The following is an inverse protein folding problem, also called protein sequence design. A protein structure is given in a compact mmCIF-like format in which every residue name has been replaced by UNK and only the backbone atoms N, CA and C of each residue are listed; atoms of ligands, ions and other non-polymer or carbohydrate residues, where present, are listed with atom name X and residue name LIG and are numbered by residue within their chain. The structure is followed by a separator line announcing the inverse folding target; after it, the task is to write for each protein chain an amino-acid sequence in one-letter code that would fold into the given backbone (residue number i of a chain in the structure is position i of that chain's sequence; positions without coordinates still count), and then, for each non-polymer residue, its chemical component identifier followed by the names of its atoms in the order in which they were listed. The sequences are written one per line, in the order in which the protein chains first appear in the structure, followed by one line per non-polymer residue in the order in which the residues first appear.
data_IF_853899059820
#
_entry.id   IF_853899059820
#
_cell.length_a   1.000
_cell.length_b   1.000
_cell.length_c   1.000
_cell.angle_alpha   90.00
_cell.angle_beta   90.00
_cell.angle_gamma   90.00
#
_symmetry.space_group_name_H-M   'P 1'
#
loop_
_entity.id
_entity.type
_entity.pdbx_description
1 polymer ?
#
# COMPACT_ATOMS: atom_id res chain seq x y z
N UNK A 1 7.62 -11.36 -8.33
CA UNK A 1 7.25 -10.47 -6.94
C UNK A 1 6.72 -9.49 -7.96
N UNK A 2 6.99 -9.03 -9.27
CA UNK A 2 6.26 -7.24 -10.10
C UNK A 2 5.27 -7.92 -10.67
N UNK A 3 5.08 -8.91 -11.31
CA UNK A 3 3.95 -9.71 -12.13
C UNK A 3 2.78 -9.74 -11.25
N UNK A 4 2.80 -10.66 -10.02
CA UNK A 4 1.99 -10.96 -9.38
C UNK A 4 1.22 -9.51 -8.14
N UNK A 5 1.92 -8.61 -8.01
CA UNK A 5 1.76 -7.23 -7.71
C UNK A 5 1.18 -6.99 -8.53
N UNK A 6 0.86 -6.90 -9.98
CA UNK A 6 0.25 -5.99 -10.96
C UNK A 6 -1.28 -7.24 -10.94
N UNK A 7 -1.26 -8.49 -10.51
CA UNK A 7 -2.61 -9.48 -10.36
C UNK A 7 -3.33 -8.67 -9.42
N UNK A 8 -2.49 -8.71 -8.46
CA UNK A 8 -3.38 -8.01 -7.29
C UNK A 8 -3.81 -6.61 -7.33
N UNK A 9 -3.52 -5.76 -7.60
CA UNK A 9 -3.33 -4.59 -8.33
C UNK A 9 -4.97 -4.51 -9.14
N UNK A 10 -4.59 -5.27 -9.96
CA UNK A 10 -5.61 -4.92 -10.68
C UNK A 10 -7.01 -5.51 -10.47
N UNK A 11 -6.91 -6.81 -9.38
CA UNK A 11 -8.40 -7.22 -8.92
C UNK A 11 -8.95 -5.87 -7.54
N UNK A 12 -8.13 -5.40 -7.26
CA UNK A 12 -8.30 -4.52 -6.03
C UNK A 12 -9.24 -3.44 -7.17
N UNK A 13 -8.51 -2.81 -8.17
CA UNK A 13 -8.29 -1.82 -8.84
C UNK A 13 -10.17 -2.03 -9.23
N UNK A 14 -10.42 -3.83 -9.81
CA UNK A 14 -11.48 -4.14 -10.32
C UNK A 14 -12.89 -3.94 -9.30
N UNK A 15 -12.79 -4.36 -7.93
CA UNK A 15 -13.36 -4.12 -6.99
C UNK A 15 -13.35 -2.75 -6.53
N UNK A 16 -13.12 -1.72 -6.66
CA UNK A 16 -12.92 -0.53 -6.34
C UNK A 16 -13.99 0.24 -7.29
N UNK A 17 -13.59 -0.30 -8.46
CA UNK A 17 -14.45 0.62 -9.85
C UNK A 17 -15.97 -0.19 -9.85
N UNK A 18 -16.08 -1.23 -9.63
CA UNK A 18 -17.08 -1.70 -9.62
C UNK A 18 -18.37 -1.21 -8.58
N UNK A 19 -17.77 -1.26 -7.49
CA UNK A 19 -18.59 -0.57 -6.57
C UNK A 19 -18.53 0.60 -6.52
N UNK A 20 -17.76 1.23 -6.84
CA UNK A 20 -18.11 3.22 -7.19
C UNK A 20 -18.70 3.24 -7.99
N UNK A 21 -18.64 2.75 -9.45
CA UNK A 21 -19.51 2.49 -10.68
C UNK A 21 -21.35 2.61 -10.24
N UNK A 22 -21.35 1.56 -9.18
CA UNK A 22 -23.10 1.63 -8.38
C UNK A 22 -23.20 2.89 -8.08
N UNK A 23 -22.20 3.41 -6.92
CA UNK A 23 -22.56 4.91 -6.03
C UNK A 23 -22.96 5.86 -6.68
N UNK A 24 -22.27 5.77 -8.15
CA UNK A 24 -21.82 6.97 -8.63
C UNK A 24 -23.18 6.95 -9.51
N UNK A 25 -24.36 5.96 -10.07
CA UNK A 25 -25.43 5.94 -10.43
C UNK A 25 -26.02 5.99 -9.51
N UNK A 26 -26.28 5.61 -8.26
CA UNK A 26 -27.23 6.03 -7.81
C UNK A 26 -27.40 7.54 -6.84
N UNK A 27 -26.12 8.07 -6.82
CA UNK A 27 -25.94 9.57 -6.43
C UNK A 27 -26.24 10.43 -7.46
N UNK A 28 -26.27 10.12 -9.02
CA UNK A 28 -26.73 11.02 -9.78
C UNK A 28 -28.33 11.10 -9.71
N UNK A 29 -29.25 9.99 -9.66
CA UNK A 29 -30.33 9.72 -9.51
C UNK A 29 -30.72 10.77 -8.00
N UNK A 30 -30.09 10.93 -6.99
CA UNK A 30 -30.43 11.20 -5.75
C UNK A 30 -30.16 12.75 -6.09
N UNK A 31 -29.09 12.81 -6.77
CA UNK A 31 -28.75 14.63 -6.65
C UNK A 31 -29.99 15.43 -7.73
N UNK A 32 -30.26 14.50 -8.63
CA UNK A 32 -31.45 15.06 -9.63
C UNK A 32 -32.75 15.19 -8.95
N UNK A 33 -33.22 14.54 -7.56
CA UNK A 33 -34.07 14.85 -6.96
C UNK A 33 -34.18 15.65 -6.04
N UNK A 34 -32.89 16.65 -5.73
CA UNK A 34 -33.04 17.67 -4.99
C UNK A 34 -33.44 19.05 -5.57
N UNK A 35 -34.15 19.55 -4.37
CA UNK A 35 -34.25 20.82 -4.65
C UNK A 35 -33.18 22.11 -4.75
N UNK A 36 -33.13 23.73 -4.65
CA UNK A 36 -32.32 24.50 -4.74
C UNK A 36 -31.71 24.81 -3.38
N UNK A 37 -32.46 24.49 -2.19
CA UNK A 37 -32.26 24.74 -0.78
C UNK A 37 -31.70 23.54 -0.07
N UNK A 38 -32.35 22.20 -0.92
CA UNK A 38 -31.24 20.94 -0.30
C UNK A 38 -29.55 20.93 -1.26
N UNK A 39 -29.85 21.59 -2.37
CA UNK A 39 -28.25 22.06 -2.75
C UNK A 39 -27.38 22.59 -2.28
N UNK A 40 -28.17 23.66 -1.75
CA UNK A 40 -27.32 24.45 -0.69
C UNK A 40 -27.20 24.25 0.57
N UNK A 41 -28.05 23.49 0.95
CA UNK A 41 -27.75 22.38 2.61
C UNK A 41 -26.63 21.31 2.37
N UNK A 42 -26.23 20.49 1.33
CA UNK A 42 -25.71 19.61 1.07
C UNK A 42 -24.36 20.32 0.72
N UNK A 43 -23.96 21.29 -0.07
CA UNK A 43 -22.99 21.96 -0.34
C UNK A 43 -22.10 22.54 0.86
N UNK A 44 -23.24 23.02 2.28
CA UNK A 44 -22.61 23.59 3.31
C UNK A 44 -22.39 22.00 3.97
N UNK A 45 -22.81 21.03 3.54
CA UNK A 45 -22.48 19.60 4.30
C UNK A 45 -23.63 19.65 5.58
N UNK A 46 -24.45 19.59 5.52
CA UNK A 46 -25.96 19.27 6.02
C UNK A 46 -26.76 18.48 5.28
N UNK A 47 -26.96 17.20 6.37
CA UNK A 47 -28.29 16.46 6.52
C UNK A 47 -29.60 16.75 6.83
N UNK A 48 -30.24 17.52 6.11
CA UNK A 48 -31.12 17.77 7.32
C UNK A 48 -32.45 17.45 6.38
N UNK A 49 -32.67 16.56 5.18
CA UNK A 49 -33.97 16.16 4.87
C UNK A 49 -33.99 14.71 4.93
N UNK A 50 -34.67 14.04 3.76
CA UNK A 50 -34.95 12.64 3.93
C UNK A 50 -33.71 12.50 2.62
N UNK A 51 -33.43 12.73 1.63
CA UNK A 51 -32.88 12.85 0.29
C UNK A 51 -31.57 13.42 0.73
N UNK A 52 -31.10 14.23 1.26
CA UNK A 52 -30.02 14.61 1.99
C UNK A 52 -29.47 13.73 3.12
N UNK A 53 -30.02 12.87 4.09
CA UNK A 53 -29.61 11.91 4.48
C UNK A 53 -29.21 10.51 3.41
N UNK A 54 -30.65 10.16 2.39
CA UNK A 54 -30.11 9.21 2.03
C UNK A 54 -28.67 9.25 0.85
N UNK A 55 -28.43 10.32 0.67
CA UNK A 55 -27.07 10.71 0.08
C UNK A 55 -26.10 10.51 0.77
N UNK A 56 -25.96 11.24 2.07
CA UNK A 56 -24.99 10.67 3.09
C UNK A 56 -25.07 8.93 3.68
N UNK A 57 -26.21 8.46 3.44
CA UNK A 57 -26.32 7.26 3.83
C UNK A 57 -25.22 6.14 2.84
N UNK A 58 -26.01 6.38 1.44
CA UNK A 58 -25.33 6.44 0.25
C UNK A 58 -23.72 6.04 -0.01
N UNK A 59 -23.40 7.08 0.10
CA UNK A 59 -21.47 7.66 0.64
C UNK A 59 -21.05 6.67 1.76
N UNK A 60 -21.62 6.69 2.79
CA UNK A 60 -21.44 5.84 3.83
C UNK A 60 -21.52 4.56 3.46
N UNK A 61 -22.35 3.59 3.45
CA UNK A 61 -22.16 2.46 2.53
C UNK A 61 -21.42 2.39 1.24
N UNK A 62 -21.34 2.95 0.41
CA UNK A 62 -20.05 2.71 -0.58
C UNK A 62 -19.12 2.71 0.34
N UNK A 63 -18.34 3.75 1.57
CA UNK A 63 -17.14 3.42 2.04
C UNK A 63 -17.16 2.31 2.69
N UNK A 64 -17.98 1.93 3.14
CA UNK A 64 -17.52 0.63 4.06
C UNK A 64 -17.59 -0.32 2.94
N UNK A 65 -18.15 -0.79 2.05
CA UNK A 65 -18.15 -1.92 1.41
C UNK A 65 -16.32 -1.64 0.73
N UNK A 66 -15.86 -0.27 0.43
CA UNK A 66 -14.95 -0.84 0.23
C UNK A 66 -13.61 -0.97 0.69
N UNK A 67 -13.67 -0.18 2.05
CA UNK A 67 -13.37 -0.18 3.36
C UNK A 67 -12.78 -1.77 3.94
N UNK A 68 -14.36 -2.85 3.96
CA UNK A 68 -14.09 -4.27 3.94
C UNK A 68 -13.68 -4.81 2.49
N UNK A 69 -14.00 -4.70 1.49
CA UNK A 69 -13.30 -5.57 0.41
C UNK A 69 -12.44 -5.40 -0.29
N UNK A 70 -11.65 -4.37 -0.11
CA UNK A 70 -10.15 -3.97 -0.19
C UNK A 70 -8.87 -4.76 0.91
N UNK A 71 -9.25 -4.90 2.11
CA UNK A 71 -8.42 -5.98 2.64
C UNK A 71 -8.91 -7.42 3.08
N UNK A 72 -10.23 -8.08 2.44
CA UNK A 72 -10.55 -9.17 2.41
C UNK A 72 -9.63 -9.84 1.01
N UNK A 73 -10.21 -8.92 0.11
CA UNK A 73 -9.24 -9.27 -1.51
C UNK A 73 -7.92 -9.60 -0.93
N UNK A 74 -7.59 -8.20 -0.71
CA UNK A 74 -5.44 -8.44 -0.36
C UNK A 74 -5.45 -9.50 0.71
N UNK A 75 -5.59 -9.80 1.25
CA UNK A 75 -5.58 -11.10 2.08
C UNK A 75 -5.51 -12.32 2.00
N UNK A 76 -6.00 -12.48 0.76
CA UNK A 76 -6.35 -13.98 -0.05
C UNK A 76 -5.42 -13.97 -0.49
N UNK A 77 -4.64 -12.99 -1.05
CA UNK A 77 -3.39 -12.79 -2.17
C UNK A 77 -1.69 -12.62 -1.01
N UNK A 78 -1.99 -12.20 -0.52
CA UNK A 78 -1.19 -11.87 0.86
C UNK A 78 -0.35 -13.43 1.31
N UNK A 79 -1.77 -14.15 1.95
CA UNK A 79 -2.02 -15.38 2.38
C UNK A 79 -0.81 -16.53 1.34
N UNK A 80 -1.26 -16.50 0.19
CA UNK A 80 -0.45 -17.23 -0.65
C UNK A 80 0.68 -16.93 -1.26
N UNK A 81 1.23 -15.51 -0.90
CA UNK A 81 2.45 -14.92 -1.18
C UNK A 81 3.39 -15.44 -0.29
N UNK A 82 2.57 -15.21 1.13
CA UNK A 82 3.80 -15.76 2.60
C UNK A 82 4.48 -17.43 2.50
N UNK A 83 2.92 -17.67 1.53
CA UNK A 83 3.60 -19.51 1.54
C UNK A 83 4.29 -19.67 0.30
N UNK A 84 3.96 -18.69 -1.06
CA UNK A 84 5.19 -18.83 -2.04
C UNK A 84 6.59 -18.27 -1.42
N UNK A 85 6.78 -17.36 -0.55
CA UNK A 85 8.45 -16.73 -0.62
C UNK A 85 8.70 -17.75 0.74
N UNK A 86 7.87 -18.37 1.90
CA UNK A 86 8.56 -19.07 2.75
C UNK A 86 8.95 -20.35 1.75
N UNK A 87 8.24 -21.21 1.05
CA UNK A 87 8.82 -22.44 0.28
C UNK A 87 10.21 -21.58 -0.94
N UNK A 88 9.98 -20.46 -1.05
CA UNK A 88 11.23 -19.87 -1.62
C UNK A 88 12.58 -20.10 -1.06
N UNK A 89 12.43 -19.49 -0.09
CA UNK A 89 13.49 -19.32 0.90
C UNK A 89 14.04 -21.10 0.87
N UNK A 90 12.96 -21.94 1.65
CA UNK A 90 13.80 -23.13 2.19
C UNK A 90 14.09 -23.66 0.47
N UNK A 91 13.40 -23.97 -0.47
CA UNK A 91 14.55 -24.32 -1.68
C UNK A 91 15.38 -23.91 -1.92
N UNK A 92 15.54 -22.18 -1.60
CA UNK A 92 16.95 -21.54 -2.04
C UNK A 92 18.15 -22.11 -1.32
N UNK A 93 17.52 -22.34 -0.01
CA UNK A 93 19.12 -22.92 0.56
C UNK A 93 18.85 -24.35 0.92
N UNK A 94 18.33 -25.03 -0.06
CA UNK A 94 18.28 -26.69 0.11
C UNK A 94 17.66 -27.27 1.29
N UNK A 95 17.10 -25.85 2.27
CA UNK A 95 16.76 -26.14 3.73
C UNK A 95 15.26 -27.01 3.80
N UNK A 96 15.09 -27.93 5.18
CA UNK A 96 13.77 -28.41 5.45
C UNK A 96 12.72 -27.18 6.34
N UNK A 97 11.83 -27.14 6.00
CA UNK A 97 11.16 -25.69 6.88
C UNK A 97 9.82 -26.22 7.34
N UNK A 98 9.03 -26.21 8.48
CA UNK A 98 7.73 -26.01 8.71
C UNK A 98 6.92 -25.99 7.80
N UNK A 99 6.10 -26.99 7.23
CA UNK A 99 5.04 -26.32 5.96
C UNK A 99 4.40 -24.89 6.37
N UNK A 100 4.81 -24.29 5.58
CA UNK A 100 4.12 -22.45 5.60
C UNK A 100 2.33 -22.79 6.05
N UNK A 101 1.99 -22.30 6.78
CA UNK A 101 0.60 -21.49 7.25
C UNK A 101 0.49 -20.24 6.75
N UNK A 102 0.00 -20.03 5.55
CA UNK A 102 -0.07 -18.39 4.75
C UNK A 102 -0.70 -17.46 5.76
N UNK A 103 -2.18 -18.13 6.25
CA UNK A 103 -3.05 -16.96 7.04
C UNK A 103 -2.10 -16.69 8.54
N UNK A 104 -1.31 -17.62 9.32
CA UNK A 104 -1.07 -17.36 10.26
C UNK A 104 0.43 -16.13 10.11
N UNK A 105 1.13 -16.64 8.75
CA UNK A 105 2.31 -15.80 8.48
C UNK A 105 1.67 -14.20 8.45
N UNK A 106 0.88 -14.09 7.35
CA UNK A 106 -0.07 -13.25 7.16
C UNK A 106 -0.59 -12.08 8.67
N UNK A 107 -0.69 -12.79 9.14
CA UNK A 107 -1.67 -12.38 10.71
C UNK A 107 -0.63 -11.84 11.47
N UNK A 108 0.66 -12.56 11.31
CA UNK A 108 2.51 -12.11 12.01
C UNK A 108 2.30 -11.11 11.15
N UNK A 109 2.64 -10.76 9.97
CA UNK A 109 2.69 -9.62 9.79
C UNK A 109 2.04 -8.75 9.49
N UNK A 110 0.82 -9.04 10.00
CA UNK A 110 -0.33 -7.16 10.10
C UNK A 110 -0.01 -6.97 11.13
N UNK A 111 0.40 -8.03 12.55
CA UNK A 111 1.42 -6.97 13.59
C UNK A 111 1.96 -6.43 13.84
N UNK A 112 2.89 -6.20 12.86
CA UNK A 112 4.47 -5.75 12.83
C UNK A 112 4.22 -4.19 12.18
N UNK A 113 4.89 -3.39 12.53
CA UNK A 113 4.63 -1.96 12.00
C UNK A 113 5.62 -1.67 10.64
N UNK A 114 5.07 -1.31 9.65
CA UNK A 114 5.83 -0.72 8.60
C UNK A 114 6.86 0.26 9.17
N UNK A 115 7.66 0.98 8.30
CA UNK A 115 8.07 2.30 8.43
C UNK A 115 7.65 3.36 8.77
N UNK A 116 7.70 4.00 10.19
CA UNK A 116 6.77 5.03 10.17
C UNK A 116 5.36 4.85 11.32
N UNK A 117 5.12 3.58 11.51
CA UNK A 117 4.52 2.81 12.25
C UNK A 117 3.25 2.47 11.92
N UNK A 118 2.40 2.65 10.72
CA UNK A 118 1.41 2.36 10.47
C UNK A 118 1.32 0.84 10.09
N UNK A 119 0.21 -0.01 10.72
CA UNK A 119 0.04 -1.23 10.31
C UNK A 119 -0.90 -1.32 8.53
N UNK A 120 -0.82 -2.59 8.49
CA UNK A 120 -1.37 -2.67 7.08
C UNK A 120 -3.21 -2.63 6.87
N UNK A 121 -3.63 -2.80 7.97
CA UNK A 121 -5.38 -2.37 8.08
C UNK A 121 -4.87 -1.12 7.96
N UNK A 122 -4.52 -0.14 8.63
CA UNK A 122 -4.44 1.35 8.27
C UNK A 122 -4.23 1.67 7.07
N UNK A 123 -3.33 0.91 6.23
CA UNK A 123 -2.77 1.83 4.87
C UNK A 123 -4.00 1.48 4.11
N UNK A 124 -4.16 0.16 4.23
CA UNK A 124 -5.62 -0.39 3.77
C UNK A 124 -7.32 0.61 3.54
N UNK A 125 -7.17 0.93 4.94
CA UNK A 125 -8.51 1.54 5.70
C UNK A 125 -8.12 3.31 4.73
N UNK A 126 -6.78 3.95 5.07
CA UNK A 126 -6.31 5.13 4.08
C UNK A 126 -7.28 5.08 2.61
N UNK A 127 -6.87 4.16 1.53
CA UNK A 127 -7.41 4.14 0.86
C UNK A 127 -8.92 4.37 0.15
N UNK A 128 -9.66 4.19 1.16
CA UNK A 128 -11.44 4.22 1.47
C UNK A 128 -11.40 5.69 1.66
N UNK A 129 -10.80 5.65 2.83
CA UNK A 129 -11.18 7.22 3.76
C UNK A 129 -10.90 8.48 2.85
N UNK A 130 -9.36 8.13 2.03
CA UNK A 130 -9.24 9.20 1.12
C UNK A 130 -9.92 9.42 -0.22
N UNK A 131 -10.79 8.49 -0.41
CA UNK A 131 -11.81 8.20 -1.62
C UNK A 131 -12.84 8.74 -1.11
N UNK A 132 -13.44 8.38 -0.04
CA UNK A 132 -15.10 9.07 0.46
C UNK A 132 -14.73 10.44 0.22
N UNK A 133 -13.32 11.28 1.33
CA UNK A 133 -13.24 12.85 1.14
C UNK A 133 -12.89 13.31 -0.12
N UNK A 134 -12.46 12.71 -0.98
CA UNK A 134 -12.86 13.37 -2.63
C UNK A 134 -14.16 13.41 -3.47
N UNK A 135 -14.79 12.43 -2.86
CA UNK A 135 -16.06 12.91 -3.36
C UNK A 135 -16.62 13.23 -2.98
N UNK A 136 -17.20 13.27 -1.24
CA UNK A 136 -17.60 14.15 -1.17
C UNK A 136 -17.31 16.28 -1.26
N UNK A 137 -16.07 16.07 -1.08
CA UNK A 137 -15.12 17.79 -2.21
C UNK A 137 -15.82 17.24 -3.17
N UNK A 138 -16.06 16.71 -3.97
CA UNK A 138 -16.53 17.05 -5.24
C UNK A 138 -18.05 17.20 -5.52
N UNK A 139 -18.68 16.94 -4.54
CA UNK A 139 -19.96 17.13 -4.59
C UNK A 139 -19.97 18.12 -4.13
N UNK A 140 -19.62 18.88 -3.00
CA UNK A 140 -19.80 20.21 -2.29
C UNK A 140 -19.31 21.56 -3.19
N UNK A 141 -18.15 21.38 -4.00
CA UNK A 141 -17.85 22.06 -4.70
C UNK A 141 -17.79 22.39 -6.14
N UNK A 142 -19.00 21.53 -6.51
CA UNK A 142 -19.66 21.30 -7.80
C UNK A 142 -21.02 21.84 -7.81
N UNK A 143 -21.50 21.99 -6.43
CA UNK A 143 -22.92 22.60 -6.39
C UNK A 143 -22.61 24.34 -6.22
N UNK A 144 -21.23 24.39 -5.32
CA UNK A 144 -21.09 25.47 -4.84
C UNK A 144 -20.45 26.15 -6.24
N UNK A 145 -20.08 25.88 -7.46
CA UNK A 145 -19.44 26.18 -8.49
C UNK A 145 -20.90 26.30 -9.57
N UNK A 146 -21.76 25.92 -9.16
CA UNK A 146 -23.35 25.64 -10.05
C UNK A 146 -23.03 24.69 -11.21
N UNK A 147 -22.48 23.72 -11.12
CA UNK A 147 -21.85 22.74 -12.05
C UNK A 147 -23.47 21.51 -12.14
N UNK A 148 -23.60 20.98 -13.59
CA UNK A 148 -24.48 20.13 -13.66
C UNK A 148 -24.55 18.72 -12.55
N UNK A 149 -25.26 17.94 -12.46
CA UNK A 149 -25.37 16.09 -11.66
C UNK A 149 -24.52 15.64 -12.30
N UNK A 150 -24.45 15.68 -13.61
CA UNK A 150 -23.67 14.97 -14.68
C UNK A 150 -22.07 15.79 -14.36
N UNK A 151 -21.71 16.83 -14.44
CA UNK A 151 -20.48 17.60 -14.33
C UNK A 151 -19.87 17.05 -12.84
N UNK A 152 -20.78 17.02 -11.91
CA UNK A 152 -20.42 16.27 -11.01
C UNK A 152 -19.89 14.70 -10.52
N UNK A 153 -21.14 14.31 -11.27
CA UNK A 153 -20.33 13.13 -11.21
C UNK A 153 -19.30 12.82 -12.22
N UNK A 154 -18.79 13.45 -13.42
CA UNK A 154 -18.00 13.42 -14.67
C UNK A 154 -17.03 13.53 -13.57
N UNK A 155 -16.78 14.55 -13.15
CA UNK A 155 -15.71 14.88 -12.22
C UNK A 155 -15.23 13.87 -11.07
N UNK A 156 -16.08 13.52 -10.60
CA UNK A 156 -15.49 12.02 -9.52
C UNK A 156 -15.11 10.87 -10.48
N UNK A 157 -15.92 10.36 -11.23
CA UNK A 157 -15.69 9.21 -11.93
C UNK A 157 -14.14 9.49 -13.23
N UNK A 158 -14.11 10.73 -13.99
CA UNK A 158 -13.81 10.75 -14.60
C UNK A 158 -14.40 10.89 -16.23
N UNK A 159 -13.76 11.59 -17.39
CA UNK A 159 -14.61 11.02 -18.69
C UNK A 159 -14.01 9.46 -19.77
N UNK A 160 -14.92 9.44 -20.06
CA UNK A 160 -14.54 8.12 -21.30
C UNK A 160 -13.50 8.40 -22.30
N UNK A 161 -13.65 9.73 -22.42
CA UNK A 161 -12.61 10.43 -23.54
C UNK A 161 -11.34 10.17 -23.17
N UNK A 162 -10.64 10.63 -21.83
CA UNK A 162 -9.93 10.72 -20.97
C UNK A 162 -9.08 9.38 -20.64
N UNK A 163 -9.73 8.38 -21.22
CA UNK A 163 -9.78 6.68 -20.22
C UNK A 163 -10.06 6.96 -18.90
N UNK A 164 -11.08 7.90 -18.11
CA UNK A 164 -11.34 8.44 -16.27
C UNK A 164 -10.13 8.76 -16.36
N UNK A 165 -8.81 9.13 -16.63
CA UNK A 165 -7.96 9.75 -15.92
C UNK A 165 -7.79 11.33 -15.68
N UNK A 166 -8.88 11.84 -15.82
CA UNK A 166 -9.63 13.25 -15.36
C UNK A 166 -10.39 13.24 -14.07
N UNK A 167 -10.61 11.99 -13.64
CA UNK A 167 -11.16 12.05 -12.50
C UNK A 167 -10.66 12.23 -11.07
N UNK A 168 -11.36 12.78 -10.08
CA UNK A 168 -10.69 12.89 -8.68
C UNK A 168 -10.52 11.49 -7.93
N UNK A 169 -11.12 10.26 -8.52
CA UNK A 169 -10.56 9.44 -7.85
C UNK A 169 -9.64 8.65 -8.73
N UNK A 170 -9.37 8.94 -10.25
CA UNK A 170 -7.74 8.60 -10.72
C UNK A 170 -6.49 8.24 -9.51
N UNK A 171 -6.24 9.29 -9.07
CA UNK A 171 -5.53 9.42 -7.36
C UNK A 171 -5.48 8.41 -6.65
N UNK A 172 -6.89 7.73 -6.23
CA UNK A 172 -6.94 6.17 -5.85
C UNK A 172 -6.48 5.11 -6.29
N UNK A 173 -6.43 5.32 -7.44
CA UNK A 173 -5.70 4.10 -8.12
C UNK A 173 -4.78 3.97 -8.14
N UNK A 174 -3.69 5.25 -7.70
CA UNK A 174 -2.24 5.05 -7.73
C UNK A 174 -2.08 4.89 -6.47
N UNK A 175 -2.73 5.10 -5.40
CA UNK A 175 -2.54 4.78 -3.72
C UNK A 175 -3.07 3.41 -3.81
N UNK A 176 -3.85 2.73 -4.35
CA UNK A 176 -4.10 1.63 -4.42
C UNK A 176 -3.07 0.33 -4.63
N UNK A 177 -2.42 0.77 -5.82
CA UNK A 177 -0.94 0.52 -6.64
C UNK A 177 -0.35 0.39 -5.56
N UNK A 178 0.34 1.49 -5.40
CA UNK A 178 1.20 1.81 -3.82
C UNK A 178 1.41 1.28 -2.51
N UNK A 179 0.29 1.11 -2.35
CA UNK A 179 0.08 0.39 -1.03
C UNK A 179 0.16 -1.13 -1.31
N UNK A 180 -0.56 -1.60 -2.38
CA UNK A 180 -0.78 -3.23 -2.51
C UNK A 180 1.28 -3.51 -2.72
N UNK A 181 1.90 -2.75 -3.35
CA UNK A 181 3.11 -2.97 -3.78
C UNK A 181 4.47 -2.81 -2.26
N UNK A 182 3.88 -1.59 -1.68
CA UNK A 182 4.29 -1.55 -0.30
C UNK A 182 3.81 -2.89 0.60
N UNK A 183 2.51 -2.90 1.04
CA UNK A 183 2.21 -4.20 1.55
C UNK A 183 2.91 -5.95 1.71
N UNK A 184 3.01 -6.28 0.19
CA UNK A 184 3.21 -6.83 -1.02
C UNK A 184 4.77 -6.95 -0.32
N UNK A 185 5.36 -6.25 -0.14
CA UNK A 185 6.94 -6.12 -0.54
C UNK A 185 7.19 -6.46 1.74
N UNK A 186 6.16 -5.90 2.34
CA UNK A 186 6.17 -6.40 3.77
C UNK A 186 5.76 -7.69 4.12
N UNK A 187 4.96 -8.21 3.66
CA UNK A 187 4.67 -9.51 3.93
C UNK A 187 5.92 -10.23 3.79
N UNK A 188 6.67 -10.36 2.25
CA UNK A 188 7.43 -10.90 1.72
C UNK A 188 8.56 -11.30 2.75
N UNK A 189 8.94 -10.08 3.71
CA UNK A 189 9.81 -9.90 4.11
C UNK A 189 9.60 -10.25 5.46
N UNK A 190 8.63 -10.37 5.62
CA UNK A 190 8.33 -11.03 7.24
C UNK A 190 8.47 -12.45 7.04
N UNK A 191 7.90 -12.72 5.90
CA UNK A 191 7.97 -14.43 5.58
C UNK A 191 9.79 -14.66 5.26
N UNK A 192 10.46 -14.03 5.09
CA UNK A 192 11.80 -14.38 4.66
C UNK A 192 12.33 -14.71 6.05
N UNK A 193 11.95 -13.45 6.88
CA UNK A 193 13.13 -13.74 8.37
C UNK A 193 12.36 -14.57 9.33
N UNK A 194 10.88 -15.01 9.16
CA UNK A 194 10.49 -16.46 9.68
C UNK A 194 11.05 -17.50 8.84
N UNK A 195 11.15 -17.77 7.86
CA UNK A 195 12.22 -18.41 7.14
C UNK A 195 13.11 -18.57 7.60
N UNK A 196 14.28 -17.51 7.93
CA UNK A 196 15.82 -17.61 7.77
C UNK A 196 16.06 -18.18 9.87
N UNK A 197 14.61 -17.63 10.71
CA UNK A 197 15.21 -18.37 11.89
C UNK A 197 14.74 -19.62 11.80
N UNK A 198 13.61 -20.20 11.55
CA UNK A 198 13.30 -21.56 10.68
C UNK A 198 15.00 -22.70 10.35
N UNK A 199 15.22 -21.73 9.49
CA UNK A 199 16.41 -22.50 8.53
C UNK A 199 17.31 -22.40 9.89
N UNK A 200 17.82 -21.76 10.79
CA UNK A 200 19.07 -21.32 11.80
C UNK A 200 19.78 -20.34 11.60
N UNK A 201 19.61 -19.26 10.56
CA UNK A 201 20.34 -18.59 10.05
C UNK A 201 20.26 -17.40 11.47
N UNK A 202 21.90 -16.61 11.68
CA UNK A 202 22.07 -15.54 12.87
C UNK A 202 21.52 -14.42 12.33
N UNK A 203 22.42 -13.81 11.05
CA UNK A 203 22.33 -12.33 10.86
C UNK A 203 21.75 -12.70 9.82
N UNK A 204 21.75 -11.22 9.17
CA UNK A 204 20.74 -10.66 7.91
C UNK A 204 21.35 -9.48 7.52
N UNK A 205 21.29 -9.16 5.92
CA UNK A 205 21.99 -8.16 5.49
C UNK A 205 20.75 -7.56 4.86
N UNK A 206 20.91 -6.07 4.81
CA UNK A 206 20.17 -5.25 3.92
C UNK A 206 20.26 -5.32 2.83
N UNK A 207 19.98 -5.49 1.24
CA UNK A 207 20.05 -5.50 -0.31
C UNK A 207 19.15 -4.82 -0.69
N UNK A 208 19.74 -3.42 -1.34
CA UNK A 208 19.16 -2.82 -2.45
C UNK A 208 18.88 -2.89 -3.68
N UNK A 209 17.78 -2.79 -4.52
CA UNK A 209 18.20 -2.57 -5.94
C UNK A 209 18.81 -1.28 -5.94
N UNK A 210 20.17 -1.46 -6.53
CA UNK A 210 20.57 0.11 -6.50
C UNK A 210 20.96 0.68 -8.30
N UNK A 211 19.30 0.89 -8.49
CA UNK A 211 19.13 1.89 -9.92
C UNK A 211 18.71 3.29 -9.83
N UNK A 212 18.70 3.81 -10.63
CA UNK A 212 18.16 5.73 -10.60
C UNK A 212 16.87 5.79 -9.82
N UNK A 213 15.96 4.71 -9.32
CA UNK A 213 14.96 4.88 -8.80
C UNK A 213 15.11 4.61 -7.53
N UNK A 214 16.34 3.84 -7.08
CA UNK A 214 16.85 3.60 -5.53
C UNK A 214 16.55 5.13 -4.85
N UNK A 215 15.73 4.99 -3.54
CA UNK A 215 15.55 5.92 -2.72
C UNK A 215 17.07 6.28 -2.25
N UNK A 216 17.69 7.39 -1.57
CA UNK A 216 18.54 7.64 -0.69
C UNK A 216 19.26 6.86 0.87
N UNK A 217 17.71 6.79 1.16
CA UNK A 217 17.97 5.93 2.44
C UNK A 217 18.01 4.46 2.14
N UNK A 218 17.36 3.73 1.41
CA UNK A 218 17.74 2.30 1.41
C UNK A 218 18.87 2.16 0.39
N UNK A 219 19.61 3.45 -0.34
CA UNK A 219 21.09 3.22 -0.76
C UNK A 219 21.93 3.22 0.27
N UNK A 220 21.54 4.40 1.46
CA UNK A 220 22.57 4.18 2.39
C UNK A 220 22.78 2.94 3.12
N UNK A 221 21.58 2.28 3.90
CA UNK A 221 21.44 1.27 4.23
C UNK A 221 22.02 -0.03 3.52
N UNK A 222 22.17 0.03 2.22
CA UNK A 222 23.01 -1.49 1.51
C UNK A 222 24.05 -1.43 1.62
N UNK A 223 23.99 -3.21 2.32
CA UNK A 223 24.99 -3.87 2.97
C UNK A 223 25.19 -4.03 4.48
N UNK A 224 24.32 -3.05 5.27
CA UNK A 224 24.56 -3.22 6.64
C UNK A 224 23.92 -4.35 7.13
N UNK A 225 24.78 -5.08 8.19
CA UNK A 225 24.40 -6.52 8.71
C UNK A 225 23.88 -6.01 10.20
N UNK A 226 22.96 -6.98 10.49
CA UNK A 226 22.24 -7.04 12.10
C UNK A 226 22.59 -8.39 12.43
N UNK A 227 22.19 -9.01 13.66
CA UNK A 227 21.90 -10.35 14.07
C UNK A 227 20.34 -10.20 13.74
N UNK A 228 19.43 -11.34 12.96
CA UNK A 228 18.16 -11.26 12.89
C UNK A 228 17.31 -10.99 13.94
N UNK A 229 18.00 -10.92 15.03
CA UNK A 229 16.51 -10.35 16.67
C UNK A 229 17.34 -9.52 16.88
N UNK A 230 18.33 -8.68 16.38
CA UNK A 230 18.59 -7.16 16.81
C UNK A 230 16.87 -6.22 16.82
N UNK A 231 16.91 -5.35 17.58
CA UNK A 231 15.21 -4.74 17.41
C UNK A 231 15.66 -3.20 17.11
N UNK A 232 17.14 -3.20 16.64
CA UNK A 232 17.66 -1.93 15.71
C UNK A 232 17.41 -2.38 14.17
N UNK A 233 17.15 -3.56 14.34
CA UNK A 233 17.20 -4.13 12.43
C UNK A 233 16.53 -3.38 11.58
N UNK A 234 16.49 -2.74 10.53
CA UNK A 234 15.64 -2.03 9.30
C UNK A 234 15.62 -3.35 8.52
N UNK A 235 13.85 -3.50 9.02
CA UNK A 235 13.08 -4.54 7.70
C UNK A 235 12.45 -3.89 6.58
N UNK A 236 12.87 -4.07 5.30
CA UNK A 236 11.77 -3.36 4.09
C UNK A 236 10.25 -3.59 4.49
N UNK A 237 9.08 -2.82 3.58
CA UNK A 237 9.53 -1.13 2.94
C UNK A 237 9.63 -0.31 4.02
N UNK A 238 11.13 0.48 3.75
CA UNK A 238 11.45 1.69 4.35
C UNK A 238 10.67 3.11 3.76
N UNK A 239 9.45 2.40 2.58
CA UNK A 239 9.24 3.69 1.91
C UNK A 239 8.10 3.24 0.85
N UNK A 240 6.59 4.08 0.26
CA UNK A 240 6.06 3.17 -0.20
C UNK A 240 7.38 2.88 -1.77
N UNK A 241 6.36 1.96 -2.66
CA UNK A 241 6.71 0.63 -3.33
C UNK A 241 8.62 0.88 -3.06
N UNK A 242 9.00 0.33 -2.02
CA UNK A 242 10.68 0.08 -1.80
C UNK A 242 10.51 -1.34 -1.68
N UNK A 243 12.06 -1.80 -2.30
CA UNK A 243 12.27 -2.94 -3.68
C UNK A 243 13.53 -3.51 -3.09
N UNK A 244 13.79 -3.06 -1.48
CA UNK A 244 15.23 -3.92 -0.81
C UNK A 244 14.21 -4.89 0.05
N UNK A 245 15.01 -5.85 0.25
CA UNK A 245 14.66 -7.07 0.77
C UNK A 245 16.48 -7.26 2.10
N UNK A 246 15.62 -8.14 2.77
CA UNK A 246 16.60 -8.71 4.02
C UNK A 246 17.09 -9.83 3.22
N UNK A 247 18.53 -10.19 2.90
CA UNK A 247 19.24 -11.96 2.79
C UNK A 247 20.09 -12.19 4.00
N UNK A 248 20.08 -13.74 4.23
CA UNK A 248 20.97 -14.41 5.49
C UNK A 248 22.22 -14.44 4.94
N UNK A 249 23.35 -14.15 5.86
CA UNK A 249 24.47 -13.22 5.62
C UNK A 249 25.31 -14.29 6.69
N UNK A 250 26.54 -14.93 6.52
CA UNK A 250 27.57 -15.26 7.55
C UNK A 250 27.81 -13.83 8.44
N UNK A 251 28.84 -14.56 9.46
CA UNK A 251 28.70 -13.54 11.17
C UNK A 251 29.79 -12.96 10.37
N UNK A 252 30.22 -12.58 9.59
CA UNK A 252 31.73 -11.97 8.61
C UNK A 252 30.95 -10.90 7.66
N UNK A 253 29.71 -11.25 7.33
CA UNK A 253 28.55 -10.38 6.41
C UNK A 253 28.85 -11.00 4.99
N UNK A 254 29.20 -12.04 4.67
CA UNK A 254 29.44 -12.83 3.49
C UNK A 254 27.80 -12.96 3.07
N UNK A 255 27.46 -13.01 1.89
CA UNK A 255 26.27 -13.33 1.07
C UNK A 255 26.22 -14.77 1.50
N UNK A 256 25.31 -15.60 1.71
CA UNK A 256 25.20 -17.10 1.51
C UNK A 256 24.48 -16.90 0.21
N UNK A 257 25.00 -17.25 -0.78
CA UNK A 257 24.55 -17.25 -2.48
C UNK A 257 24.98 -15.92 -3.04
N UNK A 258 24.72 -15.42 -4.20
CA UNK A 258 24.96 -14.44 -4.82
C UNK A 258 23.74 -13.01 -4.53
N UNK A 259 24.60 -12.03 -5.08
CA UNK A 259 23.62 -10.71 -4.71
C UNK A 259 22.51 -10.91 -5.81
N UNK A 260 21.17 -10.94 -4.74
CA UNK A 260 20.08 -11.62 -6.00
C UNK A 260 19.37 -9.70 -6.85
N UNK A 261 19.88 -8.78 -6.53
CA UNK A 261 20.01 -7.54 -7.66
C UNK A 261 21.93 -7.04 -8.20
N UNK A 262 20.72 -6.72 -9.27
CA UNK A 262 21.82 -6.11 -10.50
C UNK A 262 22.55 -4.68 -9.60
N UNK A 263 23.55 -4.18 -9.78
CA UNK A 263 24.41 -2.95 -9.13
C UNK A 263 24.40 -2.50 -10.17
N UNK A 264 23.93 -0.79 -9.86
CA UNK A 264 24.93 0.00 -10.47
C UNK A 264 25.83 1.06 -10.23
N UNK A 265 26.79 0.45 -9.92
CA UNK A 265 28.13 1.28 -9.47
C UNK A 265 28.34 2.37 -9.11
N UNK A 266 27.95 3.76 -10.06
CA UNK A 266 27.79 4.52 -10.31
C UNK A 266 27.22 5.65 -8.92
N UNK A 267 26.41 4.66 -8.42
CA UNK A 267 25.43 5.45 -7.20
C UNK A 267 25.79 4.71 -5.91
N UNK A 268 26.71 3.93 -5.84
CA UNK A 268 27.06 3.10 -4.65
C UNK A 268 28.38 4.48 -3.81
N UNK A 269 28.96 5.14 -4.88
CA UNK A 269 29.83 5.95 -5.00
C UNK A 269 29.36 7.22 -4.04
N UNK A 270 28.56 7.85 -4.16
CA UNK A 270 27.71 9.22 -3.88
C UNK A 270 27.14 9.58 -2.55
N UNK A 271 26.70 8.64 -1.56
CA UNK A 271 26.50 8.66 -0.32
C UNK A 271 27.64 8.85 0.52
N UNK A 272 27.79 10.16 1.71
CA UNK A 272 29.24 10.18 2.24
C UNK A 272 28.45 9.35 4.01
N UNK A 273 29.60 8.70 4.58
CA UNK A 273 29.40 7.76 5.57
C UNK A 273 28.46 9.27 6.59
N UNK A 274 28.52 10.38 6.66
CA UNK A 274 27.78 11.39 7.43
C UNK A 274 26.12 11.15 6.87
N UNK A 275 26.08 11.02 5.48
CA UNK A 275 24.49 11.35 5.61
C UNK A 275 24.11 9.96 6.00
N UNK A 276 24.78 8.85 5.53
CA UNK A 276 23.90 8.18 6.39
C UNK A 276 23.67 7.64 7.95
N UNK A 277 24.18 8.24 8.32
CA UNK A 277 23.64 8.60 9.55
C UNK A 277 22.37 9.63 10.05
N UNK A 278 22.38 10.44 9.47
CA UNK A 278 21.22 11.60 9.37
C UNK A 278 20.00 10.65 8.70
N UNK A 279 20.12 10.20 7.13
CA UNK A 279 19.31 9.16 7.48
C UNK A 279 18.55 8.54 8.02
N UNK A 280 19.19 7.95 8.98
CA UNK A 280 18.87 6.56 9.54
C UNK A 280 18.32 7.50 11.16
N UNK A 281 18.66 8.29 11.23
CA UNK A 281 18.15 9.36 12.38
C UNK A 281 17.14 10.26 12.38
N UNK A 282 16.71 10.32 11.08
CA UNK A 282 15.16 11.07 10.51
C UNK A 282 13.68 9.68 10.43
N UNK A 283 14.73 8.28 10.13
CA UNK A 283 13.53 7.43 10.27
C UNK A 283 12.89 6.93 11.52
N UNK A 284 13.96 7.18 12.61
CA UNK A 284 13.92 7.08 13.98
C UNK A 284 12.93 7.94 14.65
N UNK A 285 13.57 9.47 14.64
CA UNK A 285 11.97 10.50 14.68
C UNK A 285 10.88 10.48 13.73
N UNK A 286 10.46 9.84 12.96
CA UNK A 286 8.94 9.86 12.11
C UNK A 286 8.28 8.30 13.16
N UNK A 287 9.13 7.39 13.75
CA UNK A 287 8.52 6.19 14.30
C UNK A 287 8.44 6.40 15.97
N UNK A 288 8.37 7.50 16.35
CA UNK A 288 7.66 8.43 18.02
C UNK A 288 7.02 8.89 17.74
#
# INVERSE_FOLDING_TARGET
LYRASSKTVNELLALFNDDTSKMLSKLRDLLDELNESEKVALAGGKYTTSNLREIRDLIAQWFASVNLALPEAFAVSATALAVYEANYVAKLYGAKINKPDGEKLFLSAKKVPLAGGALVDDLLSRIAESARQKVEYAIRDGINSGKTNQEIVQRIRGTKRLNYEDGILNGTKTDIERTVRTVRSHVANQAYLNSFNQIGFEYVRFVSVLDGRTSKLCASLDGSVWEINDPAKRVPPLHPNCRSILVPVEKDGQLVGERPFVMDERRVKDIPKEERSQLIGQLDANTT
#
